data_IF_866263547186
#
_entry.id   IF_866263547186
#
_cell.length_a   1.000
_cell.length_b   1.000
_cell.length_c   1.000
_cell.angle_alpha   90.00
_cell.angle_beta   90.00
_cell.angle_gamma   90.00
#
_symmetry.space_group_name_H-M   'P 1'
#
loop_
_entity.id
_entity.type
_entity.pdbx_description
1 polymer ?
#
# COMPACT_ATOMS: atom_id res chain seq x y z
N UNK A 1 -20.50 -35.31 26.13
CA UNK A 1 -20.53 -33.85 25.25
C UNK A 1 -20.46 -32.82 25.51
N UNK A 2 -19.45 -31.89 25.39
CA UNK A 2 -19.23 -30.42 25.54
C UNK A 2 -19.69 -29.85 24.61
N UNK A 3 -20.57 -28.91 24.79
CA UNK A 3 -21.17 -27.86 23.56
C UNK A 3 -20.52 -27.26 23.42
N UNK A 4 -19.59 -26.78 22.42
CA UNK A 4 -18.93 -26.28 21.87
C UNK A 4 -19.85 -24.47 22.00
N UNK A 5 -19.43 -23.34 22.78
CA UNK A 5 -19.69 -22.23 22.88
C UNK A 5 -19.57 -21.88 21.69
N UNK A 6 -20.41 -21.16 20.71
CA UNK A 6 -20.47 -20.55 19.84
C UNK A 6 -19.87 -18.99 20.11
N UNK A 7 -18.97 -18.57 20.10
CA UNK A 7 -18.03 -17.41 20.54
C UNK A 7 -19.34 -16.38 20.29
N UNK A 8 -19.99 -15.46 21.14
CA UNK A 8 -21.11 -14.17 20.76
C UNK A 8 -20.27 -13.67 19.53
N UNK A 9 -20.95 -13.41 18.86
CA UNK A 9 -20.34 -12.17 17.40
C UNK A 9 -20.49 -10.57 18.55
N UNK A 10 -18.84 -10.58 18.71
CA UNK A 10 -18.45 -8.71 19.08
C UNK A 10 -19.35 -7.90 18.24
N UNK A 11 -19.64 -6.81 18.34
CA UNK A 11 -19.97 -6.42 17.49
C UNK A 11 -18.52 -5.59 17.53
N UNK A 12 -17.86 -5.04 16.04
CA UNK A 12 -16.97 -4.30 16.14
C UNK A 12 -17.26 -2.69 15.84
N UNK A 13 -16.66 -1.84 16.93
CA UNK A 13 -17.04 -0.50 16.74
C UNK A 13 -15.67 0.20 15.52
N UNK A 14 -16.39 0.32 15.21
CA UNK A 14 -15.46 0.39 13.72
C UNK A 14 -14.96 1.83 14.38
N UNK A 15 -15.50 2.64 14.97
CA UNK A 15 -14.52 3.99 15.52
C UNK A 15 -13.44 3.64 16.09
N UNK A 16 -13.85 2.07 16.79
CA UNK A 16 -12.22 1.89 17.64
C UNK A 16 -11.09 1.29 16.84
N UNK A 17 -11.51 1.09 15.79
CA UNK A 17 -10.13 1.05 14.94
C UNK A 17 -9.49 1.69 14.63
N UNK A 18 -8.04 1.66 14.63
CA UNK A 18 -6.95 2.39 14.37
C UNK A 18 -6.76 2.16 12.39
N UNK A 19 -7.75 2.20 11.81
CA UNK A 19 -8.02 2.32 10.17
C UNK A 19 -9.40 3.00 9.89
N UNK A 20 -9.04 3.59 8.54
CA UNK A 20 -10.64 4.50 8.17
C UNK A 20 -11.01 2.74 7.67
N UNK A 21 -12.53 2.90 8.40
CA UNK A 21 -13.44 1.85 7.75
C UNK A 21 -14.23 2.99 6.49
N UNK A 22 -13.94 2.11 5.28
CA UNK A 22 -15.01 2.37 4.26
C UNK A 22 -15.75 1.41 3.75
N UNK A 23 -16.77 1.50 2.78
CA UNK A 23 -16.73 0.10 1.93
C UNK A 23 -17.54 0.71 1.41
N UNK A 24 -16.84 -0.35 -0.02
CA UNK A 24 -16.66 0.35 -1.75
C UNK A 24 -17.34 -1.12 -2.51
N UNK A 25 -18.23 -0.86 -3.50
CA UNK A 25 -18.76 -2.33 -4.54
C UNK A 25 -17.81 -2.65 -5.30
N UNK A 26 -17.16 -1.43 -5.54
CA UNK A 26 -15.69 -1.78 -6.37
C UNK A 26 -14.70 -2.35 -5.86
N UNK A 27 -13.43 -3.31 -6.44
CA UNK A 27 -12.35 -3.95 -5.64
C UNK A 27 -11.31 -3.16 -5.42
N UNK A 28 -11.62 -1.72 -6.10
CA UNK A 28 -10.36 -0.76 -6.03
C UNK A 28 -10.53 0.55 -5.23
N UNK A 29 -9.75 1.13 -4.91
CA UNK A 29 -9.85 2.50 -4.13
C UNK A 29 -9.98 3.13 -5.13
N UNK A 30 -11.75 4.04 -4.90
CA UNK A 30 -11.66 5.18 -5.75
C UNK A 30 -11.48 6.89 -5.40
N UNK A 31 -11.42 7.81 -6.39
CA UNK A 31 -11.34 9.02 -6.16
C UNK A 31 -11.25 9.28 -5.08
N UNK A 32 -12.99 9.12 -4.92
CA UNK A 32 -13.77 9.75 -3.55
C UNK A 32 -13.52 9.42 -1.87
N UNK A 33 -12.65 7.70 -2.19
CA UNK A 33 -12.03 7.58 -1.19
C UNK A 33 -10.65 7.66 -0.81
N UNK A 34 -10.10 8.16 -1.58
CA UNK A 34 -8.77 8.92 -1.34
C UNK A 34 -8.55 10.00 -1.06
N UNK A 35 -9.39 10.76 -1.48
CA UNK A 35 -10.09 12.42 -1.14
C UNK A 35 -10.06 12.55 0.40
N UNK A 36 -11.28 11.44 0.43
CA UNK A 36 -11.74 11.37 1.98
C UNK A 36 -10.50 10.99 3.30
N UNK A 37 -9.66 9.85 2.43
CA UNK A 37 -8.45 9.55 3.30
C UNK A 37 -7.61 11.29 3.56
N UNK A 38 -7.17 11.58 2.32
CA UNK A 38 -6.11 12.34 2.05
C UNK A 38 -6.80 13.54 3.28
N UNK A 39 -7.78 13.96 3.63
CA UNK A 39 -8.83 15.23 4.32
C UNK A 39 -8.56 14.50 5.52
N UNK A 40 -9.39 13.50 6.10
CA UNK A 40 -9.89 12.92 7.37
C UNK A 40 -8.59 12.13 8.04
N UNK A 41 -7.78 12.05 7.31
CA UNK A 41 -6.83 10.72 7.75
C UNK A 41 -5.29 11.33 7.68
N UNK A 42 -4.76 11.87 6.23
CA UNK A 42 -3.43 12.04 6.45
C UNK A 42 -3.31 13.36 6.76
N UNK A 43 -3.68 14.20 6.49
CA UNK A 43 -3.56 15.96 6.48
C UNK A 43 -3.41 15.96 7.70
N UNK A 44 -4.55 15.58 8.24
CA UNK A 44 -4.49 15.38 10.49
C UNK A 44 -3.50 15.01 11.00
N UNK A 45 -2.93 13.77 10.56
CA UNK A 45 -2.17 13.26 11.28
C UNK A 45 -0.70 13.52 10.94
N UNK A 46 0.02 14.05 9.49
CA UNK A 46 0.64 15.23 9.47
C UNK A 46 1.01 16.07 10.27
N UNK A 47 -0.04 16.58 10.27
CA UNK A 47 -0.33 18.18 10.77
C UNK A 47 0.17 17.96 12.28
N UNK A 48 -0.55 17.09 12.84
CA UNK A 48 -0.28 16.85 14.42
C UNK A 48 1.21 16.47 14.69
N UNK A 49 1.76 15.59 13.82
CA UNK A 49 3.21 15.18 14.11
C UNK A 49 3.94 16.15 13.79
N UNK A 50 4.34 16.63 12.68
CA UNK A 50 4.97 18.48 12.18
C UNK A 50 5.03 19.39 13.37
N UNK A 51 3.70 19.41 14.03
CA UNK A 51 3.41 20.13 15.29
C UNK A 51 3.93 19.50 16.53
N UNK A 52 3.76 18.16 17.07
CA UNK A 52 4.61 17.55 17.92
C UNK A 52 6.27 17.99 17.72
N UNK A 53 6.52 17.46 17.20
CA UNK A 53 8.03 17.71 16.32
C UNK A 53 8.74 18.61 15.99
N UNK A 54 7.54 19.76 16.28
CA UNK A 54 7.83 21.40 16.45
C UNK A 54 9.29 21.82 14.52
N UNK A 55 8.01 21.30 13.52
CA UNK A 55 9.03 21.00 12.62
C UNK A 55 7.85 22.19 11.99
N UNK A 56 8.63 22.78 10.03
CA UNK A 56 7.75 23.48 9.72
C UNK A 56 6.40 23.21 8.59
N UNK A 57 5.49 23.36 8.55
CA UNK A 57 4.32 22.97 7.97
C UNK A 57 4.36 23.07 6.77
N UNK A 58 5.40 21.92 6.15
CA UNK A 58 5.52 21.72 4.28
C UNK A 58 5.79 20.53 4.20
N UNK A 59 5.18 19.53 3.76
CA UNK A 59 5.52 17.76 3.41
C UNK A 59 5.09 18.08 1.92
N UNK A 60 6.11 17.46 1.15
CA UNK A 60 5.47 16.87 -0.26
C UNK A 60 5.24 15.32 0.14
N UNK A 61 3.90 15.27 -1.16
CA UNK A 61 3.39 13.89 -0.83
C UNK A 61 3.85 13.05 -2.32
N UNK A 62 4.88 11.82 -2.10
CA UNK A 62 4.76 11.66 -3.84
C UNK A 62 3.96 10.61 -3.84
N UNK A 63 3.12 10.76 -5.39
CA UNK A 63 2.29 9.39 -5.49
C UNK A 63 2.74 8.91 -7.13
N UNK A 64 1.88 7.96 -7.29
CA UNK A 64 1.75 6.84 -8.83
C UNK A 64 0.81 7.86 -9.10
N UNK A 65 1.09 7.38 -10.76
CA UNK A 65 -0.44 7.71 -11.54
C UNK A 65 -1.20 6.36 -11.87
N UNK A 66 -2.04 5.95 -10.31
CA UNK A 66 -2.81 4.53 -10.39
C UNK A 66 -4.03 5.51 -10.49
N UNK A 67 -4.99 4.48 -11.18
CA UNK A 67 -6.41 5.22 -11.83
C UNK A 67 -7.49 6.23 -10.54
N UNK A 68 -6.96 5.91 -9.41
CA UNK A 68 -7.33 6.11 -8.03
C UNK A 68 -6.73 7.51 -7.59
N UNK A 69 -6.17 8.21 -8.04
CA UNK A 69 -5.07 8.94 -7.95
C UNK A 69 -5.50 10.14 -8.43
N UNK A 70 -6.77 11.39 -8.38
CA UNK A 70 -6.79 12.00 -9.20
C UNK A 70 -5.95 13.49 -9.28
N UNK A 71 -5.53 13.55 -10.67
CA UNK A 71 -4.50 14.72 -11.13
C UNK A 71 -4.97 16.24 -10.97
N UNK A 72 -5.83 16.46 -10.05
CA UNK A 72 -6.44 17.89 -9.57
C UNK A 72 -6.23 17.12 -8.33
N UNK A 73 -5.70 16.44 -7.60
CA UNK A 73 -6.14 15.69 -5.86
C UNK A 73 -5.60 17.03 -4.74
N UNK A 74 -4.38 17.84 -5.74
CA UNK A 74 -4.48 18.98 -5.11
C UNK A 74 -5.38 20.11 -4.66
N UNK A 75 -6.01 20.48 -5.25
CA UNK A 75 -7.32 20.90 -5.65
C UNK A 75 -8.40 20.52 -4.58
N UNK A 76 -8.62 19.22 -4.18
CA UNK A 76 -9.10 18.82 -3.43
C UNK A 76 -8.97 18.63 -1.74
N UNK A 77 -7.81 18.96 -1.72
CA UNK A 77 -7.33 19.42 -0.38
C UNK A 77 -7.94 20.51 0.57
N UNK A 78 -8.49 20.54 1.60
CA UNK A 78 -8.90 21.05 2.66
C UNK A 78 -8.37 22.44 2.87
N UNK A 79 -8.40 23.76 2.61
CA UNK A 79 -7.44 24.80 2.99
C UNK A 79 -6.37 24.76 4.09
N UNK A 80 -7.22 24.28 5.52
CA UNK A 80 -6.19 23.99 6.09
C UNK A 80 -4.70 23.30 6.04
N UNK A 81 -5.03 22.14 4.82
CA UNK A 81 -3.96 20.99 4.85
C UNK A 81 -3.12 21.07 3.16
N UNK A 82 -3.41 22.90 2.61
CA UNK A 82 -2.75 23.10 1.44
C UNK A 82 -0.95 23.56 1.83
N UNK A 83 -0.61 23.74 2.80
CA UNK A 83 0.54 22.85 3.03
C UNK A 83 1.07 21.65 3.09
N UNK A 84 0.80 20.72 2.24
CA UNK A 84 0.74 19.22 1.62
C UNK A 84 1.08 19.59 0.08
N UNK A 85 2.29 19.61 -0.47
CA UNK A 85 1.94 19.34 -1.73
C UNK A 85 2.26 18.09 -2.38
N UNK A 86 1.51 17.71 -2.97
CA UNK A 86 1.44 16.45 -4.19
C UNK A 86 2.31 16.49 -5.53
N UNK A 87 3.31 15.73 -5.56
CA UNK A 87 3.80 15.46 -6.29
C UNK A 87 4.18 14.02 -7.39
N UNK A 88 3.12 13.91 -8.68
CA UNK A 88 3.07 12.58 -9.19
C UNK A 88 4.31 12.06 -9.87
N UNK A 89 4.54 11.02 -9.80
CA UNK A 89 6.16 10.10 -10.11
C UNK A 89 5.86 10.48 -11.36
N UNK A 90 6.92 10.34 -12.83
CA UNK A 90 6.74 10.02 -14.22
C UNK A 90 6.00 9.06 -14.43
N UNK A 91 4.86 8.73 -15.49
CA UNK A 91 4.77 7.46 -16.33
C UNK A 91 5.74 6.52 -16.19
N UNK A 92 5.23 5.00 -16.22
CA UNK A 92 6.16 4.24 -16.33
C UNK A 92 7.07 4.16 -15.06
N UNK A 93 7.88 4.93 -14.19
CA UNK A 93 8.40 4.87 -13.20
C UNK A 93 8.49 3.90 -11.85
N UNK A 94 7.03 3.54 -11.71
CA UNK A 94 6.68 3.00 -10.52
C UNK A 94 7.47 2.10 -10.24
N UNK A 95 7.70 1.00 -10.60
CA UNK A 95 8.68 -0.52 -10.36
C UNK A 95 10.02 0.44 -9.44
N UNK A 96 10.49 1.19 -10.34
CA UNK A 96 11.67 2.08 -9.93
C UNK A 96 11.85 3.20 -9.16
N UNK A 97 10.93 3.98 -8.88
CA UNK A 97 10.38 5.16 -7.94
C UNK A 97 9.55 4.87 -6.48
N UNK A 98 8.62 3.98 -6.60
CA UNK A 98 8.17 4.00 -5.39
C UNK A 98 8.45 2.83 -4.13
N UNK A 99 8.70 3.49 -3.53
CA UNK A 99 9.14 2.70 -2.40
C UNK A 99 8.13 1.79 -2.07
N UNK A 100 6.83 1.36 -2.34
CA UNK A 100 5.48 1.06 -2.22
C UNK A 100 5.94 -0.74 -2.86
N UNK A 101 6.08 -0.35 -4.36
CA UNK A 101 6.24 -1.41 -5.06
C UNK A 101 7.68 -2.22 -4.81
N UNK A 102 8.30 -1.63 -5.11
CA UNK A 102 10.10 -2.27 -4.41
C UNK A 102 10.23 -2.88 -3.42
N UNK A 103 9.87 -2.56 -2.38
CA UNK A 103 10.31 -3.11 -1.10
C UNK A 103 9.05 -3.87 -0.14
N UNK A 104 8.06 -2.68 0.03
CA UNK A 104 7.01 -2.42 1.47
C UNK A 104 5.95 -3.07 0.86
N UNK A 105 5.33 -3.77 -0.30
CA UNK A 105 4.36 -4.84 -0.61
C UNK A 105 4.98 -5.80 -0.17
N UNK A 106 6.09 -6.11 -0.85
CA UNK A 106 6.68 -8.14 -0.58
C UNK A 106 6.97 -7.91 1.01
N UNK A 107 7.68 -7.08 1.52
CA UNK A 107 7.95 -7.38 3.47
C UNK A 107 6.66 -7.39 3.85
N UNK A 108 6.05 -6.18 3.89
CA UNK A 108 4.72 -6.48 3.91
C UNK A 108 4.00 -7.63 3.77
N UNK A 109 3.52 -8.40 2.68
CA UNK A 109 3.22 -9.53 2.58
C UNK A 109 4.03 -10.83 3.60
N UNK A 110 5.38 -10.93 3.81
CA UNK A 110 5.97 -11.40 4.20
C UNK A 110 5.62 -11.69 5.69
N UNK A 111 5.69 -10.51 6.26
CA UNK A 111 5.81 -10.07 7.40
C UNK A 111 4.42 -10.51 8.06
N UNK A 112 3.20 -10.20 7.45
CA UNK A 112 2.05 -10.76 7.26
C UNK A 112 1.45 -11.71 7.79
N UNK A 113 2.03 -12.60 6.41
CA UNK A 113 2.14 -14.13 6.43
C UNK A 113 2.72 -15.03 7.29
N UNK A 114 3.75 -14.31 8.09
CA UNK A 114 4.72 -14.52 9.32
C UNK A 114 3.93 -14.79 10.18
N UNK A 115 3.34 -13.67 10.38
CA UNK A 115 2.20 -13.39 11.69
C UNK A 115 0.94 -14.48 11.81
N UNK A 116 0.81 -14.65 10.39
CA UNK A 116 -0.67 -15.67 10.30
C UNK A 116 -0.45 -16.92 10.65
N UNK A 117 0.86 -17.29 10.45
CA UNK A 117 1.22 -18.62 10.46
C UNK A 117 1.51 -19.04 11.78
N UNK A 118 2.45 -17.90 12.41
CA UNK A 118 2.84 -18.04 14.22
C UNK A 118 0.93 -18.33 14.96
N UNK A 119 0.11 -17.03 14.65
CA UNK A 119 -1.45 -17.13 14.96
C UNK A 119 -2.07 -18.59 15.03
N UNK A 120 -1.67 -18.89 13.78
CA UNK A 120 -2.52 -20.75 13.28
C UNK A 120 -1.96 -21.34 14.10
N UNK A 121 -0.76 -21.60 14.47
CA UNK A 121 0.20 -22.44 15.48
C UNK A 121 -0.21 -22.41 16.48
N UNK A 122 -0.28 -20.89 17.26
CA UNK A 122 -0.25 -20.92 18.95
C UNK A 122 -1.73 -20.87 19.06
N UNK A 123 -2.52 -21.42 18.27
CA UNK A 123 -4.02 -21.51 18.63
C UNK A 123 -4.49 -23.06 18.23
N UNK A 124 -3.85 -23.59 17.33
CA UNK A 124 -3.95 -25.03 16.97
C UNK A 124 -3.31 -25.81 17.99
N UNK A 125 -2.02 -25.29 18.40
CA UNK A 125 -0.96 -25.70 19.38
C UNK A 125 -2.02 -26.67 20.18
N UNK A 126 -1.61 -28.21 20.39
CA UNK A 126 -2.47 -28.77 21.66
C UNK A 126 -4.15 -28.75 21.22
N UNK A 127 -4.67 -28.76 19.85
CA UNK A 127 -5.65 -28.62 20.07
C UNK A 127 -6.24 -29.65 18.64
N UNK A 128 -7.53 -29.97 18.27
CA UNK A 128 -7.79 -31.16 17.47
C UNK A 128 -8.74 -29.93 16.56
N UNK A 129 -8.23 -28.51 16.52
CA UNK A 129 -9.07 -27.64 15.70
C UNK A 129 -7.98 -27.70 13.91
N UNK A 130 -9.25 -28.10 13.22
CA UNK A 130 -8.81 -27.30 11.91
C UNK A 130 -8.59 -26.46 11.63
N UNK A 131 -7.56 -26.45 9.73
CA UNK A 131 -7.47 -25.12 9.45
C UNK A 131 -8.84 -23.98 9.42
N UNK A 132 -9.96 -25.07 8.72
CA UNK A 132 -11.10 -24.40 8.42
C UNK A 132 -11.89 -23.78 9.96
N UNK A 133 -12.00 -23.89 11.26
CA UNK A 133 -11.91 -23.93 12.44
C UNK A 133 -11.13 -22.91 12.31
N UNK A 134 -9.95 -23.08 12.46
CA UNK A 134 -9.39 -21.42 13.01
C UNK A 134 -10.03 -20.00 12.01
N UNK A 135 -10.24 -20.50 10.82
CA UNK A 135 -10.61 -19.43 10.33
C UNK A 135 -11.87 -18.88 10.59
N UNK A 136 -12.78 -19.78 10.42
CA UNK A 136 -14.50 -19.34 11.07
C UNK A 136 -14.19 -18.85 12.46
N UNK A 137 -13.93 -19.40 13.81
CA UNK A 137 -14.04 -18.87 15.00
C UNK A 137 -12.91 -18.11 15.53
N UNK A 138 -12.09 -18.04 14.62
CA UNK A 138 -10.24 -17.72 15.77
C UNK A 138 -9.51 -16.75 14.67
N UNK A 139 -10.36 -16.13 13.36
CA UNK A 139 -9.45 -15.43 12.50
C UNK A 139 -10.93 -13.95 12.54
N UNK A 140 -10.53 -12.93 13.33
CA UNK A 140 -11.59 -11.84 13.13
C UNK A 140 -10.83 -10.85 12.67
N UNK A 141 -11.46 -10.06 12.37
CA UNK A 141 -10.86 -8.46 11.94
C UNK A 141 -10.17 -7.88 12.46
N UNK A 142 -10.47 -7.72 13.76
CA UNK A 142 -9.51 -7.31 15.28
C UNK A 142 -7.99 -7.99 15.15
N UNK A 143 -8.20 -9.48 14.55
CA UNK A 143 -6.81 -9.78 14.37
C UNK A 143 -5.87 -9.73 13.13
N UNK A 144 -6.50 -9.38 12.31
CA UNK A 144 -6.32 -9.00 11.13
C UNK A 144 -5.60 -7.53 11.00
N UNK A 145 -6.61 -6.62 11.33
CA UNK A 145 -5.51 -5.20 12.23
C UNK A 145 -4.46 -5.34 12.82
N UNK A 146 -4.36 -5.74 13.73
CA UNK A 146 -3.27 -6.22 14.67
C UNK A 146 -2.31 -6.50 14.07
N UNK A 147 -2.16 -7.53 12.98
CA UNK A 147 -1.38 -8.22 12.36
C UNK A 147 -0.58 -6.98 10.95
N UNK A 148 -1.46 -6.29 10.45
CA UNK A 148 -1.18 -5.35 9.66
C UNK A 148 -0.26 -4.64 10.14
N UNK A 149 -0.72 -3.70 11.66
CA UNK A 149 0.03 -2.97 12.63
C UNK A 149 1.00 -3.57 12.81
N UNK A 150 1.56 -4.76 13.03
CA UNK A 150 3.20 -5.17 13.38
C UNK A 150 3.38 -5.24 12.49
N UNK A 151 2.88 -5.55 10.72
CA UNK A 151 3.55 -5.53 9.45
C UNK A 151 4.38 -4.47 8.87
N UNK A 152 3.36 -3.47 9.37
CA UNK A 152 3.85 -1.75 8.40
C UNK A 152 4.71 -1.25 9.62
N UNK A 153 4.76 -1.55 10.76
CA UNK A 153 5.96 -1.25 11.45
C UNK A 153 7.45 -1.60 11.56
N UNK A 154 7.79 -3.19 11.50
CA UNK A 154 8.52 -3.80 10.62
C UNK A 154 9.00 -3.46 9.38
N UNK A 155 7.94 -3.12 8.65
CA UNK A 155 8.55 -2.86 7.01
C UNK A 155 8.87 -1.71 6.66
N UNK A 156 8.40 -0.40 6.87
CA UNK A 156 9.11 1.36 6.75
C UNK A 156 9.93 1.12 7.08
N UNK A 157 10.63 0.73 8.16
CA UNK A 157 11.86 0.96 8.50
C UNK A 157 12.87 0.53 7.19
N UNK A 158 12.46 -0.73 7.22
CA UNK A 158 13.17 -1.36 5.67
C UNK A 158 13.47 -1.19 4.87
N UNK A 159 12.16 -0.49 3.99
CA UNK A 159 12.32 -0.02 2.73
C UNK A 159 13.25 1.54 2.33
N UNK A 160 13.19 2.39 3.55
CA UNK A 160 13.35 3.44 3.76
C UNK A 160 15.49 3.45 3.49
N UNK A 161 16.09 2.38 4.27
CA UNK A 161 17.37 2.05 4.28
C UNK A 161 18.00 2.02 2.99
N UNK A 162 17.01 0.80 2.17
CA UNK A 162 17.39 0.42 1.14
C UNK A 162 17.97 1.55 -0.21
N UNK A 163 16.98 2.37 -0.08
CA UNK A 163 16.46 3.52 -1.29
C UNK A 163 17.30 4.76 -0.63
N UNK A 164 17.16 5.08 0.78
CA UNK A 164 18.22 6.02 1.12
C UNK A 164 18.57 5.87 2.33
N UNK A 165 20.11 5.05 2.24
CA UNK A 165 20.62 4.31 3.59
C UNK A 165 21.14 5.35 4.24
N UNK A 166 21.37 6.62 3.67
CA UNK A 166 21.58 7.99 4.58
C UNK A 166 20.57 8.72 5.59
N UNK A 167 19.35 8.41 5.18
CA UNK A 167 18.22 8.95 5.77
C UNK A 167 17.84 8.45 7.09
N UNK A 168 18.42 7.20 7.31
CA UNK A 168 18.34 6.12 8.50
C UNK A 168 19.35 6.40 9.35
N UNK A 169 19.96 7.56 9.59
CA UNK A 169 20.71 7.83 10.68
C UNK A 169 20.67 8.41 11.31
N UNK A 170 20.12 8.27 12.60
CA UNK A 170 19.89 9.07 14.01
C UNK A 170 18.06 9.67 13.64
N UNK A 171 17.21 9.10 13.08
CA UNK A 171 15.52 9.65 13.94
C UNK A 171 16.08 8.80 14.57
N UNK A 172 15.85 9.55 16.56
CA UNK A 172 15.77 8.90 17.75
C UNK A 172 14.55 8.44 17.89
N UNK A 173 13.95 7.57 17.09
CA UNK A 173 12.99 6.26 17.15
C UNK A 173 12.95 5.46 18.18
N UNK A 174 13.34 5.54 19.68
CA UNK A 174 12.91 4.36 20.37
C UNK A 174 12.36 3.46 20.37
N UNK A 175 12.30 2.44 19.71
CA UNK A 175 11.43 1.18 18.93
C UNK A 175 11.46 0.36 18.71
N UNK A 176 11.74 0.56 17.13
CA UNK A 176 12.01 -0.48 16.14
C UNK A 176 13.13 -1.71 16.26
N UNK A 177 12.44 -2.70 16.31
CA UNK A 177 13.51 -4.13 16.41
C UNK A 177 13.41 -4.58 14.66
N UNK A 178 14.92 -4.49 14.40
CA UNK A 178 14.79 -4.57 13.20
C UNK A 178 14.87 -6.37 12.92
N UNK A 179 14.17 -6.85 11.88
CA UNK A 179 14.20 -8.26 11.44
C UNK A 179 14.65 -8.22 9.75
N UNK A 180 15.35 -9.12 9.65
CA UNK A 180 16.33 -9.37 8.33
C UNK A 180 14.96 -10.01 7.65
N UNK A 181 14.96 -9.66 6.04
CA UNK A 181 13.99 -10.51 5.04
C UNK A 181 14.30 -11.81 5.14
N UNK A 182 15.47 -12.51 5.30
CA UNK A 182 16.00 -13.75 5.00
C UNK A 182 15.38 -14.70 5.97
N UNK A 183 15.60 -14.62 7.30
CA UNK A 183 15.20 -14.98 8.28
C UNK A 183 13.48 -14.74 8.28
N UNK A 184 12.79 -14.24 7.76
CA UNK A 184 10.66 -14.69 7.85
C UNK A 184 11.44 -15.71 7.11
N UNK A 185 11.65 -15.75 5.55
CA UNK A 185 11.01 -17.12 4.90
C UNK A 185 11.29 -17.75 5.43
N UNK A 186 12.85 -18.06 5.93
CA UNK A 186 12.50 -19.47 6.71
C UNK A 186 12.21 -20.00 7.65
N UNK A 187 11.37 -18.78 8.82
CA UNK A 187 10.52 -18.99 9.45
C UNK A 187 9.23 -19.66 9.15
N UNK A 188 8.67 -19.12 7.63
CA UNK A 188 7.25 -18.93 7.33
C UNK A 188 7.50 -20.57 6.77
N UNK A 189 8.41 -20.98 6.01
CA UNK A 189 8.74 -22.39 5.61
C UNK A 189 8.54 -22.98 7.06
N UNK A 190 9.45 -23.08 8.14
CA UNK A 190 9.27 -24.08 8.68
C UNK A 190 7.74 -24.12 9.48
N UNK A 191 6.95 -22.92 9.85
CA UNK A 191 5.65 -23.13 10.13
C UNK A 191 5.08 -23.82 9.08
N UNK A 192 4.87 -23.51 7.92
CA UNK A 192 4.44 -24.01 6.87
C UNK A 192 4.28 -25.66 7.34
N UNK A 193 5.57 -26.01 7.01
CA UNK A 193 6.27 -27.49 7.57
C UNK A 193 5.40 -28.25 8.58
N UNK A 194 5.56 -27.40 9.87
CA UNK A 194 4.67 -27.76 11.23
C UNK A 194 3.01 -27.70 10.74
N UNK A 195 2.22 -26.85 10.49
CA UNK A 195 1.08 -27.14 9.76
C UNK A 195 0.82 -28.18 8.78
N UNK A 196 1.59 -28.89 8.53
CA UNK A 196 1.44 -29.62 7.23
C UNK A 196 1.67 -29.38 5.86
N UNK A 197 1.85 -28.09 5.79
CA UNK A 197 1.69 -27.27 4.41
C UNK A 197 2.59 -27.61 3.34
N UNK A 198 2.66 -27.97 2.18
CA UNK A 198 3.28 -27.29 1.37
C UNK A 198 3.59 -26.26 0.47
N UNK A 199 4.40 -25.49 0.73
CA UNK A 199 4.67 -24.67 0.45
C UNK A 199 6.04 -24.11 -0.01
N UNK A 200 6.28 -23.27 -1.37
CA UNK A 200 7.71 -23.24 -2.01
C UNK A 200 8.46 -21.64 -1.67
N UNK A 201 9.34 -21.51 -2.18
CA UNK A 201 9.95 -20.17 -2.24
C UNK A 201 9.42 -19.02 -3.05
N UNK A 202 8.85 -19.59 -4.12
CA UNK A 202 8.12 -18.86 -5.20
C UNK A 202 6.54 -18.23 -4.34
N UNK A 203 6.00 -19.29 -3.57
CA UNK A 203 5.05 -18.84 -3.24
C UNK A 203 4.79 -17.68 -2.14
N UNK A 204 5.90 -17.49 -1.66
CA UNK A 204 6.79 -16.43 -0.37
C UNK A 204 7.21 -15.49 -0.84
N UNK A 205 7.91 -15.60 -1.82
CA UNK A 205 8.88 -14.53 -2.51
C UNK A 205 8.23 -14.38 -4.12
N UNK A 206 7.00 -13.11 -3.90
CA UNK A 206 6.69 -12.88 -5.27
C UNK A 206 7.89 -12.08 -6.01
N UNK A 207 8.07 -12.55 -7.12
CA UNK A 207 9.46 -11.81 -7.92
C UNK A 207 9.32 -10.52 -7.95
N UNK A 208 9.82 -9.73 -6.99
CA UNK A 208 10.17 -8.50 -7.56
C UNK A 208 11.53 -7.99 -8.55
N UNK A 209 10.46 -7.41 -9.45
CA UNK A 209 11.75 -7.01 -10.72
C UNK A 209 13.12 -6.31 -10.01
N UNK A 210 13.38 -6.69 -9.38
CA UNK A 210 14.83 -6.65 -8.97
C UNK A 210 15.65 -5.99 -9.95
N UNK A 211 15.31 -4.71 -9.94
CA UNK A 211 16.24 -3.53 -11.15
C UNK A 211 17.36 -3.09 -10.06
N UNK A 212 18.16 -3.98 -10.06
CA UNK A 212 19.69 -3.52 -9.39
C UNK A 212 20.30 -2.79 -9.95
N UNK A 213 19.95 -2.13 -10.94
CA UNK A 213 20.59 -0.95 -11.89
C UNK A 213 20.27 0.70 -10.93
N UNK A 214 21.30 1.01 -10.13
CA UNK A 214 21.19 2.34 -9.84
C UNK A 214 20.40 3.07 -10.71
N UNK A 215 19.23 3.84 -10.52
CA UNK A 215 18.74 4.97 -11.01
C UNK A 215 19.31 6.21 -10.61
N UNK A 216 20.53 6.37 -12.33
CA UNK A 216 21.26 8.05 -12.13
C UNK A 216 19.89 9.15 -11.94
N UNK A 217 20.17 9.69 -11.68
CA UNK A 217 19.49 11.42 -11.98
C UNK A 217 19.35 11.33 -13.09
N UNK A 218 20.25 11.42 -14.27
CA UNK A 218 20.34 11.53 -15.72
C UNK A 218 19.28 10.37 -16.41
N UNK A 219 18.96 9.47 -16.10
CA UNK A 219 18.24 8.25 -16.36
C UNK A 219 16.89 8.09 -16.26
N UNK A 220 16.88 9.23 -14.31
CA UNK A 220 15.07 9.68 -14.28
C UNK A 220 15.05 10.85 -15.19
N UNK A 221 16.36 11.96 -15.42
CA UNK A 221 15.57 13.11 -16.38
C UNK A 221 15.55 12.11 -17.55
N UNK A 222 15.92 11.46 -18.33
CA UNK A 222 15.51 10.87 -19.58
C UNK A 222 14.13 10.47 -19.46
N UNK A 223 13.62 9.16 -18.60
CA UNK A 223 12.02 9.23 -18.33
C UNK A 223 11.22 9.57 -17.95
N UNK A 224 11.03 11.02 -17.66
CA UNK A 224 10.18 12.20 -17.47
C UNK A 224 10.46 12.57 -18.64
N UNK A 225 11.53 12.87 -19.52
CA UNK A 225 11.32 13.61 -21.06
C UNK A 225 10.69 12.75 -21.75
N UNK A 226 10.82 11.35 -21.99
CA UNK A 226 10.04 10.41 -22.74
C UNK A 226 8.56 10.40 -22.22
N UNK A 227 8.57 10.37 -20.82
CA UNK A 227 6.98 10.03 -20.71
C UNK A 227 6.27 11.64 -20.83
N UNK A 228 6.76 12.60 -20.87
CA UNK A 228 6.26 14.30 -21.42
C UNK A 228 6.21 14.38 -22.93
N UNK A 229 6.67 13.14 -24.07
CA UNK A 229 6.45 13.27 -25.00
C UNK A 229 5.37 12.13 -25.39
N UNK A 230 5.46 10.84 -24.65
CA UNK A 230 4.15 10.09 -24.64
C UNK A 230 2.90 11.20 -24.14
N UNK A 231 3.01 11.61 -23.38
CA UNK A 231 1.56 12.43 -23.09
C UNK A 231 1.21 13.41 -24.30
N UNK A 232 1.85 14.15 -24.77
CA UNK A 232 2.07 14.87 -25.88
C UNK A 232 1.19 14.31 -27.16
N UNK A 233 1.85 13.35 -27.61
CA UNK A 233 1.48 12.28 -28.40
C UNK A 233 -0.01 11.63 -28.23
N UNK A 234 -0.07 11.05 -26.93
CA UNK A 234 -1.66 10.76 -27.16
C UNK A 234 -2.61 11.86 -26.46
N UNK A 235 -2.36 13.29 -26.31
CA UNK A 235 -3.60 14.49 -26.18
C UNK A 235 -3.24 14.86 -28.05
N UNK A 236 -2.87 14.59 -28.75
CA UNK A 236 -2.69 14.88 -29.91
C UNK A 236 -3.64 13.67 -30.70
N UNK A 237 -3.32 12.31 -30.61
CA UNK A 237 -4.34 11.64 -30.82
C UNK A 237 -5.85 11.43 -30.41
N UNK A 238 -6.05 12.37 -29.37
CA UNK A 238 -7.57 11.94 -28.61
C UNK A 238 -8.00 13.45 -29.74
N UNK A 239 -7.45 14.61 -29.52
CA UNK A 239 -8.02 15.47 -30.64
C UNK A 239 -8.36 15.23 -31.99
N UNK A 240 -7.31 14.70 -32.91
CA UNK A 240 -7.86 13.78 -34.08
C UNK A 240 -8.81 13.15 -33.71
N UNK A 241 -9.01 12.54 -33.06
CA UNK A 241 -10.19 11.32 -32.78
C UNK A 241 -11.50 12.18 -32.28
N UNK A 242 -11.47 13.14 -31.62
CA UNK A 242 -12.65 14.15 -31.48
C UNK A 242 -13.23 14.97 -33.10
N UNK A 243 -11.80 15.30 -33.53
CA UNK A 243 -12.09 16.25 -34.91
C UNK A 243 -12.84 15.27 -35.71
N UNK A 244 -12.16 14.04 -36.26
CA UNK A 244 -12.63 13.04 -36.82
C UNK A 244 -14.53 12.57 -36.88
N UNK A 245 -14.97 12.50 -35.68
CA UNK A 245 -16.27 12.07 -34.96
C UNK A 245 -17.57 13.68 -35.07
N UNK A 246 -16.51 14.37 -35.02
CA UNK A 246 -17.33 16.04 -35.34
C UNK A 246 -17.96 15.58 -36.54
N UNK A 247 -16.71 15.73 -37.67
CA UNK A 247 -16.66 16.04 -39.11
C UNK A 247 -17.48 14.69 -39.87
N UNK A 248 -17.95 13.55 -39.22
CA UNK A 248 -18.44 12.37 -39.34
C UNK A 248 -20.16 12.51 -39.24
N UNK A 249 -20.32 13.26 -38.11
CA UNK A 249 -21.96 13.66 -37.69
C UNK A 249 -22.21 15.06 -38.61
N UNK A 250 -21.58 15.82 -38.97
CA UNK A 250 -22.30 16.51 -40.13
C UNK A 250 -23.05 16.34 -41.82
N UNK A 251 -22.59 15.08 -41.71
CA UNK A 251 -22.87 14.86 -42.88
C UNK A 251 -24.34 14.08 -43.49
N UNK A 252 -25.08 13.65 -42.77
CA UNK A 252 -26.18 13.35 -42.24
C UNK A 252 -27.65 14.18 -41.86
N UNK A 253 -27.56 15.64 -42.82
CA UNK A 253 -29.03 16.18 -43.02
C UNK A 253 -29.17 16.63 -44.13
N UNK A 254 -29.63 15.83 -45.22
CA UNK A 254 -30.37 17.21 -46.33
C UNK A 254 -31.15 15.38 -47.49
N UNK A 255 -31.96 15.17 -47.15
CA UNK A 255 -33.17 14.30 -47.96
C UNK A 255 -34.43 15.15 -47.20
#
# INVERSE_FOLDING_TARGET
>A
MQKLHKPSRSVVLKSRLNVMWRSNNKPWVTRDLFTDWINEVFGPSVKKYLLEMNLPLHVLLLMDNALAHPPDLQDDLLEEFKFIKIQFLPPNTTPFLQPMDHQVISNFKKLYTKALFKRCLEVMEGTNLTLREFWKYHFHIVACLKMIEKAWEETLTSAWKKLWPQSVFECDFEGFQIVRVEPAVNEIMSLAKIMGLEVDNNDIDEPVEEHSQELTTKKLMELHYVSQQEVVEESLSEEEEVTAKQESSGAIREC
#
